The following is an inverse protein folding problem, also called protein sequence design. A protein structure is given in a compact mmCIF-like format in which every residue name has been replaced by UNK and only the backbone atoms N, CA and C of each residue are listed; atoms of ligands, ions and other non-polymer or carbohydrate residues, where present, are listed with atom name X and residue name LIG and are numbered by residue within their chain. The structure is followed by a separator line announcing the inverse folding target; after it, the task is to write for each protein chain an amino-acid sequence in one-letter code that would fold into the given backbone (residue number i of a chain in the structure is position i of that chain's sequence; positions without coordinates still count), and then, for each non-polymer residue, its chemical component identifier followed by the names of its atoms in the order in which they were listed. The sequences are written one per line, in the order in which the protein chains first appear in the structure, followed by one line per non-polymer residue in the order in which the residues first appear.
data_IF_076583373277
#
_entry.id   IF_076583373277
#
_cell.length_a   1.000
_cell.length_b   1.000
_cell.length_c   1.000
_cell.angle_alpha   90.00
_cell.angle_beta   90.00
_cell.angle_gamma   90.00
#
_symmetry.space_group_name_H-M   'P 1'
#
loop_
_entity.id
_entity.type
_entity.pdbx_description
1 polymer ?
#
# COMPACT_ATOMS: atom_id res chain seq x y z
N UNK A 1 18.20 18.83 -5.53
CA UNK A 1 18.66 17.01 -5.20
C UNK A 1 17.00 16.49 -5.55
N UNK A 2 17.07 15.58 -6.67
CA UNK A 2 15.71 14.78 -6.92
C UNK A 2 14.94 13.82 -6.20
N UNK A 3 14.20 13.68 -5.54
CA UNK A 3 13.46 12.07 -4.97
C UNK A 3 12.56 11.92 -5.43
N UNK A 4 12.58 10.36 -5.80
CA UNK A 4 11.04 10.24 -5.88
C UNK A 4 10.29 9.49 -5.22
N UNK A 5 8.90 10.09 -5.33
CA UNK A 5 7.90 9.73 -3.76
C UNK A 5 6.96 9.46 -4.40
N UNK A 6 6.53 7.83 -3.74
CA UNK A 6 5.20 7.26 -4.41
C UNK A 6 4.15 6.87 -3.13
N UNK A 7 2.57 6.82 -3.49
CA UNK A 7 2.27 5.86 -2.31
C UNK A 7 1.86 4.91 -2.68
N UNK A 8 1.08 3.88 -1.34
CA UNK A 8 1.37 2.08 -1.51
C UNK A 8 0.32 2.29 -2.32
N UNK A 9 -0.60 2.61 -3.28
CA UNK A 9 -1.97 2.24 -4.10
C UNK A 9 -1.10 2.01 -5.71
N UNK A 10 0.06 2.54 -6.11
CA UNK A 10 0.77 2.18 -7.13
C UNK A 10 1.24 1.23 -7.68
N UNK A 11 1.21 0.15 -6.88
CA UNK A 11 1.46 -1.45 -6.78
C UNK A 11 3.07 -2.00 -7.92
N UNK A 12 3.61 -1.07 -7.44
CA UNK A 12 5.00 -1.23 -8.25
C UNK A 12 6.15 -2.61 -7.42
N UNK A 13 6.44 -3.08 -8.21
CA UNK A 13 7.11 -4.27 -8.02
C UNK A 13 8.29 -3.66 -7.22
N UNK A 14 8.96 -4.61 -6.43
CA UNK A 14 10.23 -4.26 -5.53
C UNK A 14 11.24 -4.04 -6.03
N UNK A 15 11.75 -4.52 -7.61
CA UNK A 15 12.54 -4.59 -8.14
C UNK A 15 12.51 -3.05 -8.72
N UNK A 16 11.28 -2.12 -8.82
CA UNK A 16 11.59 -1.16 -9.17
C UNK A 16 11.92 0.04 -8.33
N UNK A 17 11.13 -0.35 -6.55
CA UNK A 17 11.36 0.33 -6.17
C UNK A 17 12.70 0.72 -5.44
N UNK A 18 13.27 -0.46 -5.65
CA UNK A 18 14.83 -0.22 -5.03
C UNK A 18 15.65 -0.01 -6.43
N UNK A 19 15.11 -0.09 -7.34
CA UNK A 19 16.73 0.45 -8.90
C UNK A 19 16.37 2.04 -8.86
N UNK A 20 15.37 2.66 -8.56
CA UNK A 20 15.10 3.96 -8.38
C UNK A 20 14.78 4.33 -7.06
N UNK A 21 15.37 3.72 -6.06
CA UNK A 21 15.33 4.58 -4.76
C UNK A 21 14.34 5.25 -4.21
N UNK A 22 13.00 4.42 -4.32
CA UNK A 22 11.70 5.56 -4.79
C UNK A 22 11.05 5.58 -2.96
N UNK A 23 10.89 6.45 -2.70
CA UNK A 23 10.57 6.17 -1.09
C UNK A 23 8.82 6.44 -1.46
N UNK A 24 8.28 5.33 -0.19
CA UNK A 24 7.10 4.79 -0.64
C UNK A 24 6.57 5.20 0.65
N UNK A 25 4.82 5.71 0.27
CA UNK A 25 4.34 6.40 1.44
C UNK A 25 2.93 5.46 1.77
N UNK A 26 2.66 4.92 2.88
CA UNK A 26 1.66 4.43 2.85
C UNK A 26 0.23 4.85 3.11
N UNK A 27 -0.42 4.37 2.59
CA UNK A 27 -1.83 4.89 3.13
C UNK A 27 -2.86 4.84 3.95
N UNK A 28 -3.72 5.46 5.08
CA UNK A 28 -4.53 4.74 5.79
C UNK A 28 -5.92 4.41 5.11
N UNK A 29 -6.57 3.81 5.46
CA UNK A 29 -7.95 3.75 5.22
C UNK A 29 -8.75 3.48 6.59
N UNK A 30 -9.64 4.40 6.27
CA UNK A 30 -11.17 4.43 7.42
C UNK A 30 -11.89 2.98 6.93
N UNK A 31 -12.70 2.03 7.66
CA UNK A 31 -13.65 1.41 7.32
C UNK A 31 -14.51 1.61 8.71
N UNK A 32 -15.47 1.79 8.69
CA UNK A 32 -16.49 1.94 9.78
C UNK A 32 -16.08 2.73 10.69
N UNK A 33 -15.41 3.61 10.92
CA UNK A 33 -14.16 4.57 11.86
C UNK A 33 -13.37 3.95 12.53
N UNK A 34 -13.10 2.80 12.14
CA UNK A 34 -11.38 1.89 12.43
C UNK A 34 -10.25 2.12 11.20
N UNK A 35 -9.10 2.64 11.99
CA UNK A 35 -7.94 2.84 10.70
C UNK A 35 -7.39 1.79 10.98
N UNK A 36 -7.15 1.47 8.97
CA UNK A 36 -6.06 0.37 8.58
C UNK A 36 -5.05 0.85 8.06
N UNK A 37 -3.56 1.00 8.56
CA UNK A 37 -2.48 0.76 7.72
C UNK A 37 -2.54 -0.27 6.48
N UNK A 38 -2.69 0.60 5.25
CA UNK A 38 -1.93 -0.25 4.09
C UNK A 38 -0.54 -1.34 4.49
N UNK A 39 -0.35 -2.24 4.62
CA UNK A 39 1.17 -2.65 4.80
C UNK A 39 1.44 -2.70 3.25
N UNK A 40 2.64 -2.44 3.16
CA UNK A 40 3.67 -2.15 2.04
C UNK A 40 4.49 -3.94 2.42
N UNK A 41 4.24 -4.33 3.71
CA UNK A 41 5.41 -6.14 3.74
C UNK A 41 4.15 -7.00 3.93
N UNK A 42 4.61 -8.02 3.83
CA UNK A 42 3.97 -9.16 4.15
C UNK A 42 3.67 -9.16 5.77
N UNK A 43 4.35 -8.70 6.31
CA UNK A 43 4.45 -9.17 8.16
C UNK A 43 3.55 -8.52 9.11
N UNK A 44 3.05 -6.94 8.49
CA UNK A 44 2.14 -6.17 9.24
C UNK A 44 0.64 -6.94 9.09
N UNK A 45 -0.40 -6.71 10.04
CA UNK A 45 -1.97 -6.98 9.82
C UNK A 45 -2.82 -6.07 8.88
N UNK A 46 -2.56 -7.03 7.78
CA UNK A 46 -3.23 -6.46 6.70
C UNK A 46 -5.09 -6.07 7.03
N UNK A 47 -5.87 -5.17 6.11
CA UNK A 47 -7.21 -4.87 5.79
C UNK A 47 -7.54 -6.29 5.58
N UNK A 48 -8.11 -6.84 6.03
CA UNK A 48 -9.43 -8.38 6.07
C UNK A 48 -9.56 -7.71 4.10
N UNK A 49 -8.62 -9.22 3.59
CA UNK A 49 -8.98 -8.63 2.03
C UNK A 49 -10.15 -9.10 1.52
N UNK A 50 -11.64 -9.03 2.37
CA UNK A 50 -12.84 -8.87 1.99
C UNK A 50 -13.52 -7.77 1.75
N UNK A 51 -13.26 -6.65 2.09
CA UNK A 51 -14.12 -5.94 2.18
C UNK A 51 -13.75 -3.92 2.47
N UNK A 52 -13.48 -3.21 1.12
CA UNK A 52 -13.28 -2.20 0.74
C UNK A 52 -13.51 -2.05 -0.51
N UNK A 53 -14.56 -1.47 -0.94
CA UNK A 53 -15.00 -0.89 -1.99
C UNK A 53 -15.81 -2.03 -3.42
N UNK A 54 -15.87 -3.27 -2.33
CA UNK A 54 -17.18 -4.17 -3.07
C UNK A 54 -16.41 -4.81 -4.44
N UNK A 55 -15.13 -4.65 -4.77
CA UNK A 55 -14.03 -5.28 -5.50
C UNK A 55 -13.36 -6.38 -5.12
N UNK A 56 -13.12 -7.50 -5.32
CA UNK A 56 -11.76 -8.41 -4.92
C UNK A 56 -10.77 -7.48 -5.66
N UNK A 57 -10.09 -7.18 -4.81
CA UNK A 57 -8.75 -6.28 -5.27
C UNK A 57 -7.42 -7.31 -5.92
N UNK A 58 -7.26 -8.29 -5.70
CA UNK A 58 -6.46 -9.30 -5.76
C UNK A 58 -7.04 -10.46 -5.75
N UNK A 59 -6.94 -11.50 -6.88
CA UNK A 59 -6.83 -12.40 -7.65
C UNK A 59 -5.34 -12.99 -7.74
#
# INVERSE_FOLDING_TARGET
MLHLVTDSACDLPDEIIEKYNIHVVSLQIDIEGELYLESINNDTPRCPKRTVLGYNLFE
#
